data_IF_769997973064
#
_entry.id   IF_769997973064
#
_cell.length_a   1.000
_cell.length_b   1.000
_cell.length_c   1.000
_cell.angle_alpha   90.00
_cell.angle_beta   90.00
_cell.angle_gamma   90.00
#
_symmetry.space_group_name_H-M   'P 1'
#
loop_
_entity.id
_entity.type
_entity.pdbx_description
1 polymer ?
#
# COMPACT_ATOMS: atom_id res chain seq x y z
N UNK A 1 31.00 -27.02 9.08
CA UNK A 1 30.46 -25.58 8.88
C UNK A 1 29.83 -25.22 7.83
N UNK A 2 28.39 -25.02 7.65
CA UNK A 2 27.84 -24.36 6.27
C UNK A 2 28.00 -23.34 6.67
N UNK A 3 28.48 -22.14 6.38
CA UNK A 3 28.22 -20.51 6.01
C UNK A 3 27.23 -19.84 5.49
N UNK A 4 26.14 -19.72 6.08
CA UNK A 4 24.78 -18.93 5.14
C UNK A 4 25.49 -17.46 4.67
N UNK A 5 25.49 -18.04 3.49
CA UNK A 5 26.17 -16.37 2.52
C UNK A 5 24.94 -15.53 2.87
N UNK A 6 24.92 -14.40 3.51
CA UNK A 6 23.69 -13.76 3.76
C UNK A 6 24.04 -12.52 2.59
N UNK A 7 22.98 -12.57 1.97
CA UNK A 7 22.72 -11.91 0.43
C UNK A 7 23.30 -10.04 1.01
N UNK A 8 24.11 -9.40 0.78
CA UNK A 8 24.45 -8.27 1.25
C UNK A 8 23.76 -7.51 0.18
N UNK A 9 22.13 -6.65 1.13
CA UNK A 9 21.09 -5.93 -0.20
C UNK A 9 22.15 -4.63 -0.48
N UNK A 10 22.15 -3.89 -1.71
CA UNK A 10 23.27 -2.50 -1.97
C UNK A 10 22.54 -1.80 -1.59
N UNK A 11 22.97 -0.38 -0.60
CA UNK A 11 22.48 0.82 -1.07
C UNK A 11 21.73 1.25 -2.42
N UNK A 12 20.61 1.45 -1.90
CA UNK A 12 19.96 2.39 -2.68
C UNK A 12 18.90 1.49 -3.66
N UNK A 13 19.12 0.09 -3.67
CA UNK A 13 17.84 -0.89 -4.26
C UNK A 13 16.90 -0.60 -3.65
N UNK A 14 15.70 -0.26 -4.16
CA UNK A 14 14.41 -0.76 -3.23
C UNK A 14 13.86 -1.84 -3.35
N UNK A 15 13.86 -2.12 -1.46
CA UNK A 15 13.01 -4.08 -1.44
C UNK A 15 12.35 -3.93 -2.15
N UNK A 16 11.94 -5.19 -3.17
CA UNK A 16 10.59 -5.87 -3.86
C UNK A 16 10.03 -6.08 -2.43
N UNK A 17 8.64 -6.45 -3.06
CA UNK A 17 7.02 -6.82 -2.22
C UNK A 17 7.63 -8.10 -1.49
N UNK A 18 7.38 -8.21 -0.50
CA UNK A 18 7.13 -9.92 0.43
C UNK A 18 5.58 -9.92 0.78
N UNK A 19 5.56 -11.46 0.90
CA UNK A 19 4.27 -11.82 1.45
C UNK A 19 3.59 -11.26 2.33
N UNK A 20 4.56 -10.84 3.60
CA UNK A 20 4.08 -10.25 4.37
C UNK A 20 3.00 -9.08 4.18
N UNK A 21 3.74 -8.26 2.96
CA UNK A 21 3.51 -6.75 2.44
C UNK A 21 1.69 -7.59 1.76
N UNK A 22 1.68 -8.60 1.09
CA UNK A 22 0.78 -8.76 0.05
C UNK A 22 -0.40 -9.21 1.95
N UNK A 23 0.19 -10.23 2.86
CA UNK A 23 -1.04 -10.36 3.92
C UNK A 23 -1.34 -9.25 4.75
N UNK A 24 -0.73 -8.22 4.60
CA UNK A 24 -1.35 -6.86 5.44
C UNK A 24 -2.34 -6.30 4.54
N UNK A 25 -2.40 -6.25 2.87
CA UNK A 25 -3.18 -5.93 2.39
C UNK A 25 -4.61 -6.67 2.40
N UNK A 26 -4.66 -7.67 2.41
CA UNK A 26 -5.41 -8.96 2.42
C UNK A 26 -6.52 -8.58 3.78
N UNK A 27 -5.49 -8.36 5.05
CA UNK A 27 -6.04 -8.26 6.23
C UNK A 27 -6.79 -6.57 6.46
N UNK A 28 -6.32 -5.74 6.12
CA UNK A 28 -6.66 -4.35 5.51
C UNK A 28 -8.27 -5.00 4.88
N UNK A 29 -7.94 -5.10 3.86
CA UNK A 29 -9.17 -5.20 2.85
C UNK A 29 -10.34 -6.00 3.42
N UNK A 30 -10.01 -7.07 3.95
CA UNK A 30 -11.23 -7.55 4.96
C UNK A 30 -11.59 -7.33 6.41
N UNK A 31 -10.91 -6.23 6.79
CA UNK A 31 -11.32 -5.56 8.17
C UNK A 31 -12.18 -4.11 7.74
N UNK A 32 -11.68 -3.61 6.48
CA UNK A 32 -12.75 -2.25 6.18
C UNK A 32 -13.70 -2.90 5.31
N UNK A 33 -14.75 -1.16 5.32
CA UNK A 33 -15.59 -1.77 4.24
C UNK A 33 -15.15 -0.75 2.86
N UNK A 34 -15.94 -1.08 2.17
CA UNK A 34 -15.62 -0.55 0.71
C UNK A 34 -14.24 0.48 0.67
N UNK A 35 -13.39 -0.79 0.42
CA UNK A 35 -11.89 -0.43 0.22
C UNK A 35 -11.28 -0.36 -1.18
N UNK A 36 -10.73 0.58 -1.64
CA UNK A 36 -10.43 0.84 -3.12
C UNK A 36 -8.79 0.82 -2.72
N UNK A 37 -8.09 0.27 -4.09
CA UNK A 37 -6.78 0.73 -4.40
C UNK A 37 -6.15 1.63 -5.36
N UNK A 38 -5.03 2.29 -4.68
CA UNK A 38 -4.44 3.49 -5.18
C UNK A 38 -3.02 2.78 -5.41
N UNK A 39 -2.85 2.32 -6.72
CA UNK A 39 -1.22 1.88 -7.70
C UNK A 39 -0.37 3.59 -7.69
N UNK A 40 0.90 3.73 -6.89
CA UNK A 40 1.56 4.63 -6.92
C UNK A 40 2.61 3.73 -7.79
N UNK A 41 3.23 4.47 -9.82
CA UNK A 41 4.52 4.17 -9.78
C UNK A 41 5.86 3.67 -9.47
N UNK A 42 6.22 3.09 -9.66
CA UNK A 42 7.59 2.79 -9.43
C UNK A 42 8.49 4.45 -9.87
N UNK A 43 9.17 4.37 -8.83
CA UNK A 43 10.24 5.90 -9.71
C UNK A 43 11.84 4.91 -9.50
N UNK A 44 12.51 6.04 -9.72
CA UNK A 44 14.36 5.66 -9.84
C UNK A 44 14.39 4.80 -8.29
N UNK A 45 14.01 5.98 -7.18
CA UNK A 45 13.86 5.80 -5.70
C UNK A 45 13.56 5.26 -5.03
N UNK A 46 11.41 4.71 -5.24
CA UNK A 46 10.99 4.30 -4.55
C UNK A 46 10.64 2.69 -5.44
N UNK A 47 10.09 1.96 -4.55
CA UNK A 47 9.79 0.44 -5.41
C UNK A 47 7.98 1.00 -5.58
N UNK A 48 7.15 0.44 -6.97
CA UNK A 48 5.66 0.22 -6.68
C UNK A 48 4.97 0.09 -5.59
N UNK A 49 4.03 0.93 -5.02
CA UNK A 49 3.05 0.66 -3.87
C UNK A 49 1.94 0.57 -4.27
N UNK A 50 0.85 -0.23 -3.44
CA UNK A 50 -0.58 -0.11 -3.33
C UNK A 50 -0.81 0.91 -1.97
N UNK A 51 -1.71 1.83 -2.45
CA UNK A 51 -2.22 2.18 -1.04
C UNK A 51 -3.80 1.97 -1.24
N UNK A 52 -4.48 0.96 0.35
CA UNK A 52 -5.58 0.78 0.44
C UNK A 52 -6.34 1.58 1.24
N UNK A 53 -7.58 2.36 0.62
CA UNK A 53 -8.22 2.87 1.12
C UNK A 53 -9.18 2.83 1.38
N UNK A 54 -9.95 2.99 2.70
CA UNK A 54 -11.51 2.84 2.85
C UNK A 54 -12.87 4.08 2.85
N UNK A 55 -13.49 3.33 3.15
CA UNK A 55 -14.78 4.34 2.97
C UNK A 55 -14.91 5.77 3.97
N UNK A 56 -14.30 5.45 5.22
CA UNK A 56 -14.02 6.20 6.50
C UNK A 56 -12.68 7.25 6.13
N UNK A 57 -11.99 6.96 4.89
CA UNK A 57 -10.42 7.26 5.21
C UNK A 57 -9.67 6.49 5.49
N UNK A 58 -9.83 5.95 6.42
CA UNK A 58 -8.37 4.79 7.08
C UNK A 58 -7.39 4.27 5.96
N UNK A 59 -6.13 4.14 5.57
CA UNK A 59 -5.28 3.57 4.67
C UNK A 59 -4.30 3.01 4.97
N UNK A 60 -4.27 2.43 4.41
CA UNK A 60 -2.35 1.94 4.25
C UNK A 60 -1.87 1.87 3.27
N UNK A 61 -0.67 1.46 3.30
CA UNK A 61 0.73 1.79 1.84
C UNK A 61 1.37 0.39 2.47
N UNK A 62 1.45 -0.69 1.35
CA UNK A 62 2.80 -1.57 0.96
C UNK A 62 3.12 -1.57 -0.25
N UNK A 63 4.47 -2.31 -0.76
CA UNK A 63 4.76 -2.57 -2.06
C UNK A 63 4.10 -3.82 -2.26
N UNK A 64 4.36 -3.68 -3.99
CA UNK A 64 3.89 -4.65 -5.05
C UNK A 64 4.61 -4.78 -5.72
N UNK A 65 4.91 -6.42 -6.58
CA UNK A 65 5.71 -6.67 -7.53
C UNK A 65 5.50 -6.05 -8.43
N UNK A 66 3.89 -5.94 -9.31
CA UNK A 66 3.75 -4.93 -10.89
C UNK A 66 2.29 -4.75 -11.32
N UNK A 67 2.39 -3.72 -11.70
CA UNK A 67 1.10 -3.41 -11.91
C UNK A 67 -0.01 -4.72 -12.18
N UNK A 68 0.26 -5.48 -12.75
CA UNK A 68 -0.21 -6.68 -12.83
C UNK A 68 -0.95 -7.11 -11.69
N UNK A 69 -0.01 -7.86 -10.45
CA UNK A 69 0.00 -8.21 -9.81
C UNK A 69 -0.97 -7.31 -8.19
N UNK A 70 -0.98 -5.79 -8.48
CA UNK A 70 -1.86 -4.86 -7.76
C UNK A 70 -3.25 -5.00 -8.39
N UNK A 71 -3.72 -5.35 -10.06
CA UNK A 71 -4.70 -5.68 -10.78
C UNK A 71 -5.17 -6.95 -10.42
N UNK A 72 -4.44 -7.90 -9.87
CA UNK A 72 -4.41 -9.52 -9.79
C UNK A 72 -5.33 -9.59 -8.11
N UNK A 73 -4.86 -8.44 -7.38
CA UNK A 73 -5.28 -8.40 -6.12
C UNK A 73 -6.69 -7.73 -5.89
N UNK A 74 -6.89 -6.59 -6.66
CA UNK A 74 -7.80 -6.02 -6.40
C UNK A 74 -9.19 -6.92 -7.08
N UNK A 75 -8.70 -7.43 -8.30
CA UNK A 75 -9.70 -9.16 -8.69
C UNK A 75 -10.24 -9.54 -7.83
N UNK A 76 -9.15 -10.21 -7.19
CA UNK A 76 -9.28 -11.30 -6.31
C UNK A 76 -10.23 -11.03 -4.66
N UNK A 77 -10.04 -9.21 -4.19
CA UNK A 77 -10.34 -9.16 -3.15
C UNK A 77 -12.11 -8.03 -3.77
N UNK A 78 -12.28 -8.46 -4.70
CA UNK A 78 -13.14 -7.60 -5.26
C UNK A 78 -13.50 -5.98 -5.21
N UNK A 79 -12.19 -5.14 -5.43
CA UNK A 79 -12.26 -3.87 -5.15
C UNK A 79 -11.45 -3.11 -6.72
N UNK A 80 -12.11 -2.27 -6.74
CA UNK A 80 -11.32 -1.40 -8.07
C UNK A 80 -9.99 -1.04 -7.61
N UNK A 81 -9.14 -0.61 -8.53
CA UNK A 81 -7.77 -0.48 -8.83
C UNK A 81 -7.47 0.87 -9.69
N UNK A 82 -7.23 1.79 -9.12
CA UNK A 82 -6.63 3.08 -9.85
C UNK A 82 -5.22 3.49 -9.75
N UNK A 83 -4.55 4.06 -10.98
CA UNK A 83 -3.69 4.52 -11.37
C UNK A 83 -3.55 6.68 -10.45
N UNK A 84 -2.84 6.65 -9.30
CA UNK A 84 -2.39 7.56 -8.56
C UNK A 84 -2.38 8.46 -9.12
N UNK A 85 -1.23 8.55 -10.28
CA UNK A 85 -0.74 9.47 -11.42
C UNK A 85 -2.16 10.03 -12.26
N UNK A 86 -3.34 8.92 -12.16
CA UNK A 86 -4.16 9.40 -13.10
C UNK A 86 -5.35 10.10 -12.56
N UNK A 87 -5.98 9.82 -11.36
CA UNK A 87 -7.05 10.03 -10.42
C UNK A 87 -6.47 10.82 -9.21
N UNK A 88 -5.21 11.13 -8.72
CA UNK A 88 -5.26 11.54 -7.12
C UNK A 88 -5.39 10.87 -6.18
N UNK A 89 -5.26 11.24 -5.03
CA UNK A 89 -5.58 11.07 -3.93
C UNK A 89 -6.53 11.35 -3.54
N UNK A 90 -7.90 10.33 -2.89
CA UNK A 90 -9.16 10.99 -2.90
C UNK A 90 -9.13 11.65 -1.75
N UNK A 91 -10.00 12.68 -1.18
CA UNK A 91 -10.01 13.40 0.05
C UNK A 91 -10.35 13.07 0.75
N UNK A 92 -11.10 11.55 1.29
CA UNK A 92 -11.80 10.83 2.67
C UNK A 92 -9.91 10.91 2.91
N UNK A 93 -9.21 10.10 2.59
CA UNK A 93 -7.44 10.13 3.05
C UNK A 93 -7.04 11.36 3.56
N UNK A 94 -6.61 12.49 2.92
CA UNK A 94 -6.56 13.67 3.72
C UNK A 94 -7.34 13.97 4.80
N UNK A 95 -8.30 13.86 5.02
CA UNK A 95 -9.32 13.78 6.09
C UNK A 95 -8.85 13.06 7.61
N UNK A 96 -8.65 12.03 7.06
CA UNK A 96 -8.53 10.85 7.80
C UNK A 96 -6.77 11.51 8.16
N UNK A 97 -6.18 11.52 7.66
CA UNK A 97 -4.53 11.88 7.38
C UNK A 97 -4.58 13.12 9.20
N UNK A 98 -5.22 14.14 8.68
CA UNK A 98 -5.80 15.57 9.28
C UNK A 98 -5.66 15.57 11.07
N UNK A 99 -7.05 14.34 10.43
CA UNK A 99 -8.01 13.88 12.06
C UNK A 99 -6.90 13.03 12.74
N UNK A 100 -5.97 12.25 12.03
CA UNK A 100 -5.02 11.60 13.00
C UNK A 100 -4.01 12.10 13.15
N UNK A 101 -3.61 13.28 12.74
CA UNK A 101 -2.16 14.12 13.30
C UNK A 101 -2.95 15.03 13.97
N UNK A 102 -3.82 15.54 14.13
CA UNK A 102 -4.78 16.61 15.45
C UNK A 102 -4.71 15.91 16.49
N UNK A 103 -4.46 14.23 16.76
CA UNK A 103 -4.62 13.98 18.27
C UNK A 103 -5.83 13.72 18.81
N UNK A 104 -6.34 12.98 19.50
CA UNK A 104 -7.42 13.48 20.76
C UNK A 104 -7.24 15.16 21.20
N UNK A 105 -8.58 15.44 21.02
CA UNK A 105 -8.41 16.88 21.17
C UNK A 105 -8.67 16.46 22.88
N UNK A 106 -7.66 17.29 23.72
CA UNK A 106 -7.54 17.61 24.97
C UNK A 106 -8.68 18.43 25.49
N UNK A 107 -10.18 18.23 25.82
CA UNK A 107 -10.89 18.64 26.35
C UNK A 107 -11.59 17.81 27.30
#
# INVERSE_FOLDING_TARGET
MSFLRRKKTRPGTPRGAQREDIAHLEEFARTRRGVEAYVEPQTNVTAMTVILIATDGEWTRRRIGSPDDARKLGQRLGMPVYDVAAVGYPNRMREWSRKKAAGPDQT
#
